data_IF_688175463677
#
_entry.id   IF_688175463677
#
_cell.length_a   1.000
_cell.length_b   1.000
_cell.length_c   1.000
_cell.angle_alpha   90.00
_cell.angle_beta   90.00
_cell.angle_gamma   90.00
#
_symmetry.space_group_name_H-M   'P 1'
#
loop_
_entity.id
_entity.type
_entity.pdbx_description
1 polymer ?
#
# COMPACT_ATOMS: atom_id res chain seq x y z
N UNK A 1 -10.03 -45.70 39.17
CA UNK A 1 -9.07 -44.72 39.49
C UNK A 1 -7.94 -44.90 38.56
N UNK A 2 -7.78 -43.53 37.70
CA UNK A 2 -7.13 -42.51 37.44
C UNK A 2 -5.63 -42.72 37.26
N UNK A 3 -5.13 -42.33 36.49
CA UNK A 3 -5.10 -40.84 35.60
C UNK A 3 -4.71 -40.87 34.25
N UNK A 4 -5.63 -40.49 33.38
CA UNK A 4 -5.25 -38.77 32.48
C UNK A 4 -3.81 -38.91 32.13
N UNK A 5 -3.43 -38.80 30.88
CA UNK A 5 -2.14 -38.52 30.26
C UNK A 5 -3.10 -37.46 29.23
N UNK A 6 -3.28 -36.19 29.86
CA UNK A 6 -3.10 -34.77 28.88
C UNK A 6 -1.63 -34.93 27.80
N UNK A 7 -2.30 -34.99 26.43
CA UNK A 7 -2.82 -33.23 25.88
C UNK A 7 -1.51 -32.75 25.83
N UNK A 8 -0.75 -32.91 24.97
CA UNK A 8 0.40 -31.82 24.04
C UNK A 8 -0.04 -31.76 22.46
N UNK A 9 -0.90 -31.05 21.92
CA UNK A 9 -0.73 -30.37 20.52
C UNK A 9 0.05 -29.55 20.71
N UNK A 10 1.40 -29.98 20.40
CA UNK A 10 2.31 -29.30 19.84
C UNK A 10 2.41 -28.52 18.66
N UNK A 11 1.14 -27.62 18.58
CA UNK A 11 0.87 -26.04 17.78
C UNK A 11 2.36 -25.53 17.87
N UNK A 12 3.82 -25.92 17.75
CA UNK A 12 4.34 -24.73 17.92
C UNK A 12 4.93 -23.39 17.12
N UNK A 13 5.25 -22.53 17.73
CA UNK A 13 4.64 -20.57 17.50
C UNK A 13 5.52 -21.10 16.16
N UNK A 14 5.16 -21.34 15.49
CA UNK A 14 5.98 -20.39 13.81
C UNK A 14 5.20 -19.47 13.05
N UNK A 15 4.14 -18.94 13.80
CA UNK A 15 3.30 -17.89 12.95
C UNK A 15 3.34 -16.69 14.26
N UNK A 16 4.58 -16.03 14.12
CA UNK A 16 4.68 -14.80 13.41
C UNK A 16 5.31 -13.45 13.80
N UNK A 17 6.52 -13.76 14.13
CA UNK A 17 7.42 -12.62 14.29
C UNK A 17 7.74 -11.81 13.28
N UNK A 18 7.97 -12.43 12.06
CA UNK A 18 8.47 -12.25 10.21
C UNK A 18 6.79 -11.30 10.12
N UNK A 19 6.07 -11.93 10.51
CA UNK A 19 4.51 -11.17 9.78
C UNK A 19 4.24 -10.15 10.09
N UNK A 20 4.31 -9.98 11.47
CA UNK A 20 4.62 -8.69 12.56
C UNK A 20 5.40 -7.68 12.26
N UNK A 21 6.39 -7.96 12.04
CA UNK A 21 7.68 -7.35 11.42
C UNK A 21 7.25 -7.05 10.18
N UNK A 22 7.11 -7.61 9.49
CA UNK A 22 6.71 -7.04 8.26
C UNK A 22 5.20 -6.15 8.38
N UNK A 23 4.42 -6.38 8.44
CA UNK A 23 3.16 -5.90 9.10
C UNK A 23 3.66 -4.21 9.50
N UNK A 24 4.29 -4.08 10.38
CA UNK A 24 4.74 -2.97 10.56
C UNK A 24 5.65 -2.00 9.70
N UNK A 25 6.84 -3.32 9.59
CA UNK A 25 7.63 -2.24 8.37
C UNK A 25 6.87 -1.89 7.02
N UNK A 26 5.63 -2.57 6.15
CA UNK A 26 5.16 -2.16 5.44
C UNK A 26 4.20 -0.67 5.89
N UNK A 27 3.66 -0.80 6.79
CA UNK A 27 3.02 0.40 7.62
C UNK A 27 3.35 1.88 7.90
N UNK A 28 5.11 1.17 8.35
CA UNK A 28 5.98 2.43 8.89
C UNK A 28 6.33 3.02 7.56
N UNK A 29 6.24 2.41 6.53
CA UNK A 29 6.87 2.91 4.72
C UNK A 29 6.00 3.33 4.20
N UNK A 30 4.43 3.23 3.95
CA UNK A 30 3.07 3.17 4.22
C UNK A 30 3.00 4.90 4.67
N UNK A 31 3.21 4.98 5.89
CA UNK A 31 3.35 6.46 6.48
C UNK A 31 4.33 7.35 6.19
N UNK A 32 5.24 6.89 6.02
CA UNK A 32 6.33 7.62 5.61
C UNK A 32 6.22 8.10 4.37
N UNK A 33 5.46 7.96 2.93
CA UNK A 33 5.84 7.94 1.57
C UNK A 33 4.28 9.25 2.24
N UNK A 34 3.01 8.64 2.69
CA UNK A 34 1.89 9.71 2.91
C UNK A 34 2.37 10.93 3.74
N UNK A 35 3.12 10.48 4.55
CA UNK A 35 3.46 12.00 5.11
C UNK A 35 4.66 13.41 4.43
N UNK A 36 5.10 12.53 3.11
CA UNK A 36 5.84 13.35 2.57
C UNK A 36 4.42 13.71 1.19
N UNK A 37 3.10 13.37 0.98
CA UNK A 37 2.70 13.71 0.06
C UNK A 37 1.65 14.41 0.98
N UNK A 38 1.86 15.21 2.31
CA UNK A 38 1.28 15.74 3.23
C UNK A 38 -0.46 15.12 3.60
N UNK A 39 -0.50 13.23 3.18
CA UNK A 39 -2.15 12.65 3.50
C UNK A 39 -1.25 11.80 5.04
N UNK A 40 -2.98 12.28 5.71
CA UNK A 40 -3.30 11.13 7.42
C UNK A 40 -3.34 10.18 6.66
N UNK A 41 -2.64 9.04 7.69
CA UNK A 41 -2.64 7.51 7.61
C UNK A 41 -4.52 7.13 7.13
N UNK A 42 -5.24 7.92 7.78
CA UNK A 42 -6.79 7.04 7.55
C UNK A 42 -7.13 7.48 5.86
N UNK A 43 -6.20 8.32 4.93
CA UNK A 43 -6.62 7.80 3.46
C UNK A 43 -5.58 6.96 2.91
N UNK A 44 -5.58 5.90 3.96
CA UNK A 44 -4.43 4.88 3.60
C UNK A 44 -4.72 3.21 3.64
N UNK A 45 -4.75 2.30 3.32
CA UNK A 45 -5.30 1.23 3.33
C UNK A 45 -4.01 0.25 3.02
N UNK A 46 -3.41 -0.68 4.22
CA UNK A 46 -2.38 -1.99 4.14
C UNK A 46 -2.85 -2.72 4.51
N UNK A 47 -2.94 -3.61 3.34
CA UNK A 47 -3.14 -5.06 3.52
C UNK A 47 -1.67 -5.91 3.73
N UNK A 48 -1.81 -6.47 4.44
CA UNK A 48 -0.27 -7.70 5.15
C UNK A 48 -0.28 -8.80 4.64
N UNK A 49 -1.88 -9.25 3.67
CA UNK A 49 -1.96 -10.48 3.60
C UNK A 49 -1.04 -10.90 2.05
N UNK A 50 -0.45 -11.94 1.89
CA UNK A 50 0.79 -12.25 1.16
C UNK A 50 -0.14 -12.72 -0.16
N UNK A 51 -0.09 -11.99 -1.78
CA UNK A 51 0.98 -10.40 -1.72
C UNK A 51 0.60 -9.45 -1.02
N UNK A 52 1.45 -8.49 -0.33
CA UNK A 52 0.94 -7.61 0.39
C UNK A 52 0.74 -6.70 -0.47
N UNK A 53 -0.83 -5.16 0.06
CA UNK A 53 -0.99 -4.50 -1.07
C UNK A 53 -1.00 -3.33 -0.43
N UNK A 54 -0.77 -1.82 -0.50
CA UNK A 54 -1.24 -0.90 0.00
C UNK A 54 -1.92 -0.06 -1.38
N UNK A 55 -2.32 0.65 -0.51
CA UNK A 55 -3.49 2.32 -1.38
C UNK A 55 -3.40 3.78 -0.60
N UNK A 56 -3.60 4.43 -0.95
CA UNK A 56 -3.28 6.15 -0.48
C UNK A 56 -4.08 6.48 -1.64
N UNK A 57 -5.45 6.79 -1.31
CA UNK A 57 -6.09 8.44 -1.96
C UNK A 57 -5.44 9.69 -1.87
N UNK A 58 -5.10 9.87 -3.04
CA UNK A 58 -4.91 11.60 -3.48
C UNK A 58 -6.07 12.45 -3.81
N UNK A 59 -6.24 12.89 -3.02
CA UNK A 59 -6.98 14.39 -2.97
C UNK A 59 -6.71 15.03 -4.30
N UNK A 60 -5.73 14.94 -5.10
CA UNK A 60 -5.27 15.41 -6.42
C UNK A 60 -6.16 15.12 -7.33
N UNK A 61 -6.45 16.16 -8.06
CA UNK A 61 -7.39 16.29 -9.18
C UNK A 61 -6.64 16.29 -10.38
N UNK A 62 -5.83 15.30 -11.49
CA UNK A 62 -5.27 15.30 -12.70
C UNK A 62 -6.30 16.46 -13.34
N UNK A 63 -6.18 17.69 -14.45
CA UNK A 63 -6.74 18.61 -14.86
C UNK A 63 -6.94 18.01 -16.36
N UNK A 64 -6.27 16.99 -16.74
CA UNK A 64 -6.97 16.09 -17.39
C UNK A 64 -8.13 15.02 -17.83
N UNK A 65 -8.52 14.93 -16.37
CA UNK A 65 -9.28 13.79 -15.59
C UNK A 65 -10.42 14.36 -14.72
N UNK A 66 -10.43 15.67 -14.90
CA UNK A 66 -12.10 16.10 -13.94
C UNK A 66 -13.05 14.94 -13.69
N UNK A 67 -12.82 15.26 -12.39
CA UNK A 67 -14.48 14.27 -11.52
C UNK A 67 -13.60 13.24 -10.98
N UNK A 68 -12.35 12.57 -11.67
CA UNK A 68 -11.58 11.44 -11.24
C UNK A 68 -10.29 11.82 -10.08
N UNK A 69 -10.36 10.84 -8.43
CA UNK A 69 -9.85 11.55 -7.89
C UNK A 69 -8.29 10.60 -7.92
N UNK A 70 -6.69 10.65 -7.69
CA UNK A 70 -6.13 9.82 -8.34
C UNK A 70 -5.84 8.95 -6.78
N UNK A 71 -5.50 7.67 -6.90
CA UNK A 71 -4.82 6.92 -6.08
C UNK A 71 -3.52 6.42 -6.19
N UNK A 72 -2.85 6.12 -5.72
CA UNK A 72 -1.53 5.63 -5.31
C UNK A 72 -1.83 3.81 -4.81
N UNK A 73 -1.46 2.79 -5.48
CA UNK A 73 -1.16 1.45 -5.69
C UNK A 73 -0.09 0.87 -5.39
N UNK A 74 0.26 0.08 -4.13
CA UNK A 74 1.62 -0.57 -4.31
C UNK A 74 0.90 -1.94 -4.13
N UNK A 75 1.63 -2.71 -4.63
CA UNK A 75 1.95 -4.48 -5.03
C UNK A 75 3.05 -5.10 -4.76
N UNK A 76 3.26 -5.93 -4.00
CA UNK A 76 4.48 -6.56 -3.54
C UNK A 76 4.92 -6.97 -4.13
N UNK A 77 4.94 -7.67 -5.81
CA UNK A 77 5.56 -8.22 -6.98
C UNK A 77 5.57 -7.40 -7.94
N UNK A 78 5.05 -5.71 -7.80
CA UNK A 78 5.34 -5.03 -9.10
C UNK A 78 5.27 -3.16 -8.74
N UNK A 79 5.43 -3.02 -7.12
CA UNK A 79 6.21 -1.84 -6.53
C UNK A 79 4.66 -0.74 -7.19
N UNK A 80 4.95 0.45 -7.38
CA UNK A 80 4.27 1.94 -7.21
C UNK A 80 3.46 1.55 -8.41
N UNK A 81 1.96 2.24 -8.65
CA UNK A 81 1.16 2.65 -9.40
C UNK A 81 0.64 3.63 -9.54
N UNK A 82 0.20 4.90 -9.90
CA UNK A 82 -0.77 5.49 -9.86
C UNK A 82 -1.91 5.21 -10.88
N UNK A 83 -3.41 5.05 -10.13
CA UNK A 83 -4.46 4.85 -10.96
C UNK A 83 -5.75 5.64 -10.41
N UNK A 84 -6.41 6.31 -11.56
CA UNK A 84 -7.80 6.89 -11.32
C UNK A 84 -8.64 6.31 -10.56
N UNK A 85 -9.12 6.56 -9.42
CA UNK A 85 -10.68 6.14 -9.10
C UNK A 85 -11.41 6.55 -10.01
N UNK A 86 -12.18 5.50 -10.82
CA UNK A 86 -13.39 5.73 -11.35
C UNK A 86 -15.05 5.83 -10.83
N UNK A 87 -14.78 5.77 -9.50
CA UNK A 87 -15.90 6.45 -8.73
C UNK A 87 -16.58 5.04 -8.80
N UNK A 88 -16.39 3.73 -8.74
CA UNK A 88 -17.36 2.74 -8.87
C UNK A 88 -16.49 1.39 -8.81
N UNK A 89 -17.19 0.32 -7.77
CA UNK A 89 -16.69 -0.92 -7.24
C UNK A 89 -15.70 -1.30 -8.01
N UNK A 90 -15.34 -1.44 -8.91
CA UNK A 90 -14.13 -2.25 -9.35
C UNK A 90 -13.37 -2.20 -10.53
N UNK A 91 -13.08 -0.99 -11.02
CA UNK A 91 -12.01 -0.48 -12.31
C UNK A 91 -10.95 0.74 -12.43
N UNK A 92 -10.05 0.66 -11.88
CA UNK A 92 -8.97 1.39 -11.38
C UNK A 92 -8.41 1.59 -12.63
N UNK A 93 -8.36 3.16 -13.42
CA UNK A 93 -7.56 3.18 -14.71
C UNK A 93 -6.17 3.53 -14.30
N UNK A 94 -4.95 2.35 -14.33
CA UNK A 94 -4.06 2.85 -14.81
C UNK A 94 -3.09 4.00 -15.26
N UNK A 95 -2.55 5.14 -14.47
CA UNK A 95 -2.40 6.08 -15.94
C UNK A 95 -1.27 6.16 -15.52
N UNK A 96 0.20 5.79 -14.57
CA UNK A 96 1.43 5.49 -14.81
C UNK A 96 2.04 4.77 -13.78
N UNK A 97 3.06 3.87 -14.12
CA UNK A 97 4.14 2.99 -13.02
C UNK A 97 5.21 3.50 -12.60
N UNK A 98 5.89 3.58 -11.25
CA UNK A 98 7.13 3.62 -10.92
C UNK A 98 7.82 2.54 -11.13
N UNK A 99 8.50 2.58 -11.96
CA UNK A 99 9.23 1.54 -12.27
C UNK A 99 10.69 1.35 -11.81
N UNK A 100 11.26 0.21 -11.29
CA UNK A 100 12.57 0.54 -10.59
C UNK A 100 12.39 -0.61 -9.45
N UNK A 101 12.81 0.26 -8.06
CA UNK A 101 12.75 -0.75 -6.81
C UNK A 101 10.98 -0.92 -6.74
N UNK A 102 10.97 -2.00 -5.87
CA UNK A 102 9.22 -2.09 -5.61
C UNK A 102 8.91 -1.13 -3.96
N UNK A 103 10.22 -1.28 -3.41
CA UNK A 103 10.35 0.16 -2.05
C UNK A 103 11.15 0.37 -2.18
N UNK A 104 10.55 1.91 -3.28
CA UNK A 104 11.49 2.69 -3.17
C UNK A 104 12.12 4.12 -1.87
N UNK A 105 12.51 4.99 -1.95
CA UNK A 105 12.50 5.73 -0.49
C UNK A 105 11.17 6.82 -1.47
N UNK A 106 10.72 7.37 0.34
CA UNK A 106 9.29 7.77 -0.24
C UNK A 106 9.51 9.13 -0.62
N UNK A 107 10.94 9.26 -1.07
CA UNK A 107 10.77 10.41 -1.73
C UNK A 107 10.57 10.61 -3.35
N UNK A 108 10.98 9.42 -3.64
CA UNK A 108 10.88 9.18 -4.98
C UNK A 108 9.64 8.84 -5.36
N UNK A 109 8.55 8.79 -4.46
CA UNK A 109 7.26 8.21 -4.54
C UNK A 109 6.40 9.07 -4.49
N UNK A 110 6.97 10.34 -3.53
CA UNK A 110 6.28 11.65 -3.72
C UNK A 110 6.83 12.52 -4.87
N UNK A 111 8.45 12.53 -5.40
CA UNK A 111 8.03 12.96 -6.86
C UNK A 111 7.35 12.52 -7.99
N UNK A 112 7.04 11.42 -7.94
CA UNK A 112 6.53 10.59 -9.16
C UNK A 112 5.15 11.25 -9.52
N UNK A 113 4.53 11.44 -8.15
CA UNK A 113 3.52 12.03 -8.11
C UNK A 113 3.25 13.61 -8.55
N UNK A 114 4.06 13.92 -7.80
CA UNK A 114 4.71 15.21 -8.41
C UNK A 114 4.44 15.68 -9.80
N UNK A 115 5.14 14.85 -10.57
CA UNK A 115 5.58 14.58 -12.07
C UNK A 115 4.43 13.78 -13.16
N UNK A 116 3.33 13.50 -11.97
CA UNK A 116 1.75 13.46 -12.60
C UNK A 116 1.12 14.03 -13.09
N UNK A 117 1.05 15.41 -12.25
CA UNK A 117 0.53 16.67 -11.81
C UNK A 117 1.23 17.79 -13.20
N UNK A 118 2.25 17.62 -13.18
CA UNK A 118 3.10 18.34 -13.74
C UNK A 118 3.02 17.61 -15.25
N UNK A 119 2.75 16.90 -15.81
CA UNK A 119 2.18 16.29 -17.34
C UNK A 119 0.73 16.30 -17.43
N UNK A 120 0.20 17.03 -16.76
CA UNK A 120 -1.60 16.98 -16.63
C UNK A 120 -1.72 18.86 -16.59
N UNK A 121 -1.01 19.75 -16.50
CA UNK A 121 -1.00 20.66 -16.88
C UNK A 121 -0.41 21.39 -18.55
#
# INVERSE_FOLDING_TARGET
MAHRREGITMTDTLVDDDFDSHSRGLRAYVASVAARLGIGMESCCVDTSRPSQAYIALDDRLEQFPGRDLALLWDEGTGWTAALDAGGDEEMVIVSRLYGEVLPDPGTVARFVTSLNEMAG
#
